data_IF_936690786376
#
_entry.id   IF_936690786376
#
_cell.length_a   1.000
_cell.length_b   1.000
_cell.length_c   1.000
_cell.angle_alpha   90.00
_cell.angle_beta   90.00
_cell.angle_gamma   90.00
#
_symmetry.space_group_name_H-M   'P 1'
#
loop_
_entity.id
_entity.type
_entity.pdbx_description
1 polymer ?
#
# COMPACT_ATOMS: atom_id res chain seq x y z
N UNK A 1 13.44 5.28 14.69
CA UNK A 1 12.30 5.02 15.71
C UNK A 1 11.89 3.44 15.79
N UNK A 2 12.97 2.81 16.56
CA UNK A 2 12.70 1.53 16.47
C UNK A 2 11.36 0.73 17.14
N UNK A 3 10.72 1.59 17.53
CA UNK A 3 9.48 0.74 18.01
C UNK A 3 8.37 1.08 17.73
N UNK A 4 8.00 2.33 17.23
CA UNK A 4 6.86 2.89 15.90
C UNK A 4 5.97 1.33 15.67
N UNK A 5 4.55 1.03 16.24
CA UNK A 5 3.91 0.09 15.43
C UNK A 5 2.66 0.72 15.10
N UNK A 6 2.03 2.25 15.77
CA UNK A 6 1.36 2.66 14.79
C UNK A 6 1.41 4.09 14.68
N UNK A 7 1.37 4.60 13.42
CA UNK A 7 1.67 5.67 12.64
C UNK A 7 0.02 5.88 11.95
N UNK A 8 -0.35 7.43 11.96
CA UNK A 8 -1.67 7.65 11.87
C UNK A 8 -1.82 8.88 11.33
N UNK A 9 -1.50 9.06 9.51
CA UNK A 9 -1.26 10.53 8.76
C UNK A 9 -2.75 10.59 8.45
N UNK A 10 -3.72 10.01 8.58
CA UNK A 10 -5.35 10.06 7.99
C UNK A 10 -5.59 11.84 7.73
N UNK A 11 -6.03 11.97 6.61
CA UNK A 11 -6.35 13.52 6.38
C UNK A 11 -5.29 14.43 6.53
N UNK A 12 -4.00 13.88 6.63
CA UNK A 12 -2.58 14.83 6.32
C UNK A 12 -2.66 15.03 4.83
N UNK A 13 -3.51 16.01 4.28
CA UNK A 13 -3.89 16.41 2.54
C UNK A 13 -2.71 17.31 2.22
N UNK A 14 -1.75 18.20 2.69
CA UNK A 14 -0.77 18.65 2.62
C UNK A 14 0.42 17.86 2.60
N UNK A 15 0.81 16.94 3.34
CA UNK A 15 1.72 16.09 3.12
C UNK A 15 1.72 15.63 1.77
N UNK A 16 3.35 15.72 1.39
CA UNK A 16 4.01 16.19 0.15
C UNK A 16 4.64 14.66 -0.51
N UNK A 17 5.19 14.20 1.12
CA UNK A 17 6.36 13.15 1.22
C UNK A 17 6.65 12.72 2.41
N UNK A 18 6.90 11.66 2.74
CA UNK A 18 6.55 10.26 4.20
C UNK A 18 8.44 10.53 4.08
N UNK A 19 9.01 11.02 5.60
CA UNK A 19 10.50 10.57 5.45
C UNK A 19 10.56 9.13 5.69
N UNK A 20 12.25 9.31 4.80
CA UNK A 20 12.57 7.51 4.10
C UNK A 20 12.84 6.75 5.37
N UNK A 21 13.33 7.20 6.80
CA UNK A 21 13.29 6.71 7.81
C UNK A 21 12.02 5.57 8.33
N UNK A 22 11.02 5.73 8.10
CA UNK A 22 10.07 4.75 8.05
C UNK A 22 10.14 3.42 7.76
N UNK A 23 11.33 2.97 6.44
CA UNK A 23 11.70 2.27 6.31
C UNK A 23 12.19 1.48 6.79
N UNK A 24 13.20 1.95 8.61
CA UNK A 24 13.52 1.59 9.31
C UNK A 24 13.03 0.68 10.10
N UNK A 25 10.94 1.16 10.08
CA UNK A 25 10.10 1.02 11.62
C UNK A 25 9.82 -1.02 11.35
N UNK A 26 10.65 -1.81 11.92
CA UNK A 26 10.49 -2.63 12.01
C UNK A 26 9.17 -3.80 12.72
N UNK A 27 8.64 -3.05 13.74
CA UNK A 27 7.77 -2.57 14.73
C UNK A 27 6.53 -2.15 14.00
N UNK A 28 6.23 -2.21 12.47
CA UNK A 28 4.65 -0.88 12.36
C UNK A 28 3.95 -1.84 11.72
N UNK A 29 2.53 -1.99 12.61
CA UNK A 29 1.51 -2.46 12.26
C UNK A 29 1.01 -1.85 11.89
N UNK A 30 0.50 -0.76 12.18
CA UNK A 30 -0.49 0.06 11.33
C UNK A 30 0.13 1.01 10.57
N UNK A 31 -0.06 1.11 9.78
CA UNK A 31 0.39 2.63 8.67
C UNK A 31 -1.39 3.41 7.60
N UNK A 32 -1.54 4.43 8.18
CA UNK A 32 -2.55 5.20 7.66
C UNK A 32 -2.46 6.26 7.04
N UNK A 33 -2.47 6.38 5.92
CA UNK A 33 -2.37 7.57 4.74
C UNK A 33 -3.53 7.75 4.11
N UNK A 34 -4.72 7.57 4.59
CA UNK A 34 -5.46 7.65 3.95
C UNK A 34 -6.30 9.80 3.58
N UNK A 35 -6.61 9.85 2.56
CA UNK A 35 -7.44 11.08 2.20
C UNK A 35 -5.76 12.25 1.88
N UNK A 36 -4.25 11.78 2.38
CA UNK A 36 -3.25 12.28 1.92
C UNK A 36 -3.29 12.92 0.36
N UNK A 37 -4.03 13.64 0.11
CA UNK A 37 -4.58 14.02 -1.23
C UNK A 37 -2.57 14.76 -2.09
N UNK A 38 -1.97 15.42 -1.43
CA UNK A 38 -0.93 15.96 -1.68
C UNK A 38 0.33 14.48 -1.98
N UNK A 39 0.08 13.37 -1.36
CA UNK A 39 1.40 12.85 -1.11
C UNK A 39 1.33 12.35 -2.98
N UNK A 40 2.58 12.40 -2.59
CA UNK A 40 3.89 12.38 -4.32
C UNK A 40 4.57 11.20 -3.65
N UNK A 41 5.25 11.00 -2.46
CA UNK A 41 6.41 10.59 -2.45
C UNK A 41 6.00 9.48 -1.11
N UNK A 42 6.13 8.12 -1.32
CA UNK A 42 6.00 7.07 -0.28
C UNK A 42 7.44 6.88 -0.31
N UNK A 43 8.27 6.43 1.26
CA UNK A 43 9.20 5.72 1.15
C UNK A 43 9.78 4.05 0.95
N UNK A 44 10.50 3.65 1.10
CA UNK A 44 10.81 2.57 1.27
C UNK A 44 9.93 1.87 2.88
N UNK A 45 9.29 0.87 2.78
CA UNK A 45 8.26 0.66 3.59
C UNK A 45 9.01 -0.87 4.08
N UNK A 46 9.22 -1.32 5.44
CA UNK A 46 9.26 -2.08 6.54
C UNK A 46 7.53 -3.19 5.99
N UNK A 47 7.44 -4.39 5.60
CA UNK A 47 6.32 -4.78 6.29
C UNK A 47 5.83 -6.33 6.69
N UNK A 48 7.23 -6.46 7.48
CA UNK A 48 7.27 -7.73 8.29
C UNK A 48 6.40 -7.65 9.25
N UNK A 49 6.34 -6.90 10.30
CA UNK A 49 5.33 -6.05 11.03
C UNK A 49 3.82 -5.68 10.57
N UNK A 50 3.46 -5.44 9.58
CA UNK A 50 2.78 -4.36 9.25
C UNK A 50 0.91 -5.63 8.82
N UNK A 51 0.20 -4.75 9.37
CA UNK A 51 -1.28 -5.61 9.22
C UNK A 51 -2.42 -5.03 8.72
N UNK A 52 -1.95 -3.54 8.50
CA UNK A 52 -2.69 -2.19 7.46
C UNK A 52 -1.81 -1.05 6.95
N UNK A 53 -1.99 -1.07 5.65
CA UNK A 53 -1.78 -0.09 4.72
C UNK A 53 -2.63 0.68 4.45
N UNK A 54 -3.03 1.55 4.88
CA UNK A 54 -3.75 3.09 4.11
C UNK A 54 -3.29 3.70 3.23
N UNK A 55 -4.03 4.01 1.83
CA UNK A 55 -3.33 4.98 1.02
C UNK A 55 -4.80 5.17 0.14
N UNK A 56 -6.12 5.26 0.93
CA UNK A 56 -7.23 5.91 0.18
C UNK A 56 -6.96 7.31 -0.21
N UNK A 57 -7.55 7.62 -1.20
CA UNK A 57 -7.75 9.03 -1.86
C UNK A 57 -6.55 9.61 -1.66
N UNK A 58 -5.49 9.26 -1.38
CA UNK A 58 -3.80 9.58 -1.94
C UNK A 58 -3.96 9.86 -4.07
N UNK A 59 -4.73 10.50 -3.93
CA UNK A 59 -4.83 10.84 -5.62
C UNK A 59 -3.62 11.46 -6.07
N UNK A 60 -2.86 11.93 -5.76
CA UNK A 60 -1.62 12.61 -5.87
C UNK A 60 -0.11 11.60 -6.11
N UNK A 61 -0.64 10.10 -5.53
CA UNK A 61 0.58 8.86 -5.20
C UNK A 61 0.44 7.95 -6.39
N UNK A 62 1.17 8.35 -7.78
CA UNK A 62 1.28 7.54 -8.83
C UNK A 62 2.15 6.27 -8.52
N UNK A 63 3.07 6.43 -7.84
CA UNK A 63 3.95 5.16 -7.54
C UNK A 63 3.40 4.57 -6.20
N UNK A 64 3.58 3.33 -6.29
CA UNK A 64 3.80 2.27 -4.66
C UNK A 64 5.18 2.41 -4.44
N UNK A 65 5.62 2.56 -3.57
CA UNK A 65 6.95 2.70 -2.78
C UNK A 65 7.49 0.84 -2.67
N UNK A 66 8.55 0.98 -2.47
CA UNK A 66 8.96 -0.03 -2.37
C UNK A 66 9.24 -0.84 -1.31
N UNK A 67 9.03 -1.79 -1.60
CA UNK A 67 8.70 -2.47 -0.15
C UNK A 67 9.86 -3.65 0.52
N UNK A 68 10.38 -3.88 1.86
CA UNK A 68 11.01 -4.84 2.27
C UNK A 68 10.53 -5.90 3.53
N UNK A 69 11.10 -6.74 3.58
CA UNK A 69 10.64 -7.76 3.91
C UNK A 69 9.42 -8.81 3.76
N UNK A 70 9.22 -9.59 4.19
CA UNK A 70 7.84 -10.62 4.23
C UNK A 70 6.69 -10.17 4.29
N UNK A 71 5.46 -9.73 3.84
CA UNK A 71 4.46 -9.61 3.88
C UNK A 71 3.85 -11.17 4.84
N UNK A 72 2.85 -10.57 5.89
CA UNK A 72 2.30 -11.24 6.82
C UNK A 72 0.53 -11.97 6.00
N UNK A 73 0.71 -13.39 6.17
CA UNK A 73 -0.78 -13.61 5.83
C UNK A 73 -1.66 -12.40 6.34
N UNK A 74 -2.93 -12.31 5.46
CA UNK A 74 -4.16 -11.46 5.88
C UNK A 74 -3.57 -9.97 6.26
N UNK A 75 -2.61 -9.30 5.65
CA UNK A 75 -2.17 -8.23 5.71
C UNK A 75 -3.42 -7.27 4.66
N UNK A 76 -4.37 -6.19 5.13
CA UNK A 76 -4.94 -5.26 4.71
C UNK A 76 -4.43 -4.13 3.83
N UNK A 77 -4.59 -3.95 2.42
CA UNK A 77 -3.97 -2.75 1.59
C UNK A 77 -5.02 -2.12 1.18
N UNK A 78 -5.49 -1.14 1.47
CA UNK A 78 -6.68 0.05 0.93
C UNK A 78 -5.74 0.83 -0.10
N UNK A 79 -6.25 0.90 -1.34
CA UNK A 79 -5.52 1.89 -2.37
C UNK A 79 -7.23 2.73 -3.41
N UNK A 80 -8.04 2.37 -3.01
CA UNK A 80 -9.50 2.76 -3.39
C UNK A 80 -8.72 4.30 -4.06
N UNK A 81 -9.32 4.97 -4.62
CA UNK A 81 -9.51 6.47 -5.13
C UNK A 81 -7.63 7.11 -5.09
N UNK A 82 -6.49 6.00 -5.50
CA UNK A 82 -5.93 6.17 -5.34
C UNK A 82 -4.85 6.95 -6.46
N UNK A 83 -4.18 7.66 -6.94
CA UNK A 83 -3.57 8.08 -8.25
C UNK A 83 -2.68 7.06 -8.43
N UNK A 84 -2.84 5.46 -7.92
CA UNK A 84 -1.44 4.77 -8.76
C UNK A 84 -1.70 4.28 -9.92
N UNK A 85 -0.63 4.40 -10.65
CA UNK A 85 -0.80 3.85 -12.44
C UNK A 85 -0.31 2.98 -12.92
N UNK A 86 0.10 1.60 -11.48
CA UNK A 86 0.57 0.77 -11.74
C UNK A 86 0.59 -0.12 -10.66
N UNK A 87 0.07 -1.65 -9.92
CA UNK A 87 -0.20 -2.35 -8.91
C UNK A 87 1.50 -2.70 -8.70
N UNK A 88 1.95 -2.50 -7.40
CA UNK A 88 3.09 -3.47 -6.85
C UNK A 88 3.41 -4.96 -7.00
N UNK A 89 4.12 -4.97 -8.26
CA UNK A 89 4.13 -6.19 -8.16
C UNK A 89 4.97 -7.42 -7.11
N UNK A 90 5.90 -6.67 -6.12
CA UNK A 90 5.97 -7.44 -4.98
C UNK A 90 4.76 -7.72 -4.01
N UNK A 91 3.50 -7.21 -3.97
CA UNK A 91 2.39 -7.67 -3.49
C UNK A 91 2.10 -8.37 -3.69
N UNK A 92 2.09 -9.32 -5.04
CA UNK A 92 1.77 -10.42 -5.64
C UNK A 92 2.62 -11.56 -5.64
N UNK A 93 3.65 -10.84 -5.20
CA UNK A 93 5.42 -11.95 -5.08
C UNK A 93 5.03 -12.67 -4.06
N UNK A 94 4.49 -12.74 -2.91
CA UNK A 94 4.69 -13.69 -1.96
C UNK A 94 3.12 -14.55 -1.27
N UNK A 95 2.87 -14.90 -2.81
CA UNK A 95 1.82 -15.94 -1.93
C UNK A 95 0.47 -15.42 -1.31
N UNK A 96 -0.04 -14.79 -1.61
CA UNK A 96 -0.75 -14.06 -0.82
C UNK A 96 -2.11 -14.39 -0.90
N UNK A 97 -2.70 -15.00 0.56
CA UNK A 97 -3.71 -15.03 0.78
C UNK A 97 -5.23 -14.36 0.26
N UNK A 98 -5.01 -13.26 -0.55
CA UNK A 98 -5.84 -11.99 -1.24
C UNK A 98 -6.96 -13.02 -1.71
N UNK A 99 -7.57 -13.12 -0.92
CA UNK A 99 -9.18 -13.64 -1.51
C UNK A 99 -9.86 -12.49 -1.79
N UNK A 100 -9.57 -11.07 -1.90
CA UNK A 100 -10.67 -9.45 -2.34
C UNK A 100 -9.76 -8.62 -2.76
N UNK A 101 -9.72 -8.51 -4.44
CA UNK A 101 -8.88 -7.50 -4.63
C UNK A 101 -10.02 -5.96 -4.98
N UNK A 102 -9.72 -5.06 -4.37
CA UNK A 102 -10.94 -4.04 -4.72
C UNK A 102 -10.14 -2.36 -5.39
N UNK A 103 -10.31 -2.47 -6.74
CA UNK A 103 -9.66 -1.49 -7.78
C UNK A 103 -10.69 -0.35 -8.49
N UNK A 104 -11.67 -0.61 -7.67
CA UNK A 104 -12.99 0.39 -7.83
C UNK A 104 -12.06 1.44 -7.45
N UNK A 105 -12.50 2.88 -8.66
CA UNK A 105 -12.33 4.20 -8.70
C UNK A 105 -11.25 4.46 -8.49
N UNK A 106 -10.13 3.33 -9.16
CA UNK A 106 -8.60 3.64 -9.40
C UNK A 106 -8.58 4.26 -11.25
N UNK A 107 -8.57 5.69 -11.04
CA UNK A 107 -8.80 6.20 -12.60
C UNK A 107 -7.60 6.06 -13.39
N UNK A 108 -6.41 6.29 -12.41
CA UNK A 108 -4.93 6.54 -13.34
C UNK A 108 -4.46 4.87 -14.09
N UNK A 109 -5.33 4.29 -12.89
CA UNK A 109 -4.74 2.36 -13.32
C UNK A 109 -4.47 2.25 -15.33
N UNK A 110 -3.27 2.10 -15.08
CA UNK A 110 -3.31 1.97 -17.27
C UNK A 110 -2.72 0.42 -17.18
N UNK A 111 -2.09 -0.19 -16.26
CA UNK A 111 -1.64 -1.59 -16.01
C UNK A 111 -1.57 -2.60 -14.85
N UNK A 112 -2.43 -3.86 -14.99
CA UNK A 112 -1.74 -5.16 -13.98
C UNK A 112 -0.90 -5.21 -13.59
N UNK A 113 0.12 -5.51 -12.90
CA UNK A 113 1.52 -5.91 -12.70
C UNK A 113 1.35 -7.78 -13.34
N UNK A 114 2.36 -8.28 -14.10
CA UNK A 114 1.99 -9.56 -14.66
C UNK A 114 1.64 -10.91 -13.68
N UNK A 115 2.68 -9.80 -12.27
CA UNK A 115 2.42 -11.41 -10.76
C UNK A 115 0.70 -11.46 -10.40
N UNK A 116 0.23 -10.46 -10.85
CA UNK A 116 -1.31 -10.52 -10.29
C UNK A 116 -1.93 -12.24 -11.05
N UNK A 117 -1.53 -12.78 -12.25
CA UNK A 117 -1.60 -14.37 -12.29
C UNK A 117 -1.10 -15.14 -11.35
N UNK A 118 -0.50 -14.50 -9.95
CA UNK A 118 -0.07 -15.64 -9.07
C UNK A 118 -1.06 -15.67 -8.01
N UNK A 119 -2.19 -15.02 -7.87
CA UNK A 119 -2.94 -14.78 -6.63
C UNK A 119 -3.63 -16.08 -6.91
N UNK A 120 -3.78 -17.44 -6.32
CA UNK A 120 -4.31 -18.39 -6.26
C UNK A 120 -5.41 -18.33 -5.47
N UNK A 121 -5.76 -17.41 -4.57
CA UNK A 121 -6.88 -17.50 -3.38
C UNK A 121 -7.43 -16.17 -3.65
N UNK A 122 -7.56 -15.63 -5.36
CA UNK A 122 -8.65 -13.96 -5.60
C UNK A 122 -9.48 -14.89 -6.02
N UNK A 123 -10.91 -14.78 -5.00
CA UNK A 123 -12.26 -15.02 -5.35
C UNK A 123 -13.61 -13.95 -5.98
N UNK A 124 -12.57 -12.94 -5.75
CA UNK A 124 -13.61 -11.68 -6.12
C UNK A 124 -12.47 -10.28 -6.59
N UNK A 125 -12.95 -9.71 -7.78
CA UNK A 125 -12.33 -8.50 -8.03
C UNK A 125 -13.41 -7.55 -9.04
N UNK A 126 -12.51 -6.07 -8.04
CA UNK A 126 -13.92 -5.00 -8.29
C UNK A 126 -12.70 -4.40 -9.21
N UNK A 127 -13.60 -4.24 -10.39
CA UNK A 127 -12.51 -3.06 -10.89
C UNK A 127 -13.36 -1.54 -11.44
#
# INVERSE_FOLDING_TARGET
>A
MPNLEYLDLCWCSNLEEVHYSLGCCSKLIRFDLSWCESLKRFPCVNVESLEYLGLRGCSSLEKFPEIHGRMKPGIQIDMQLSGLRELPSSVFQYQTHITELDLRYMENLVALPSSIGRLKSLETTNL
#
